data_IF_836980924628
#
_entry.id   IF_836980924628
#
_cell.length_a   1.000
_cell.length_b   1.000
_cell.length_c   1.000
_cell.angle_alpha   90.00
_cell.angle_beta   90.00
_cell.angle_gamma   90.00
#
_symmetry.space_group_name_H-M   'P 1'
#
loop_
_entity.id
_entity.type
_entity.pdbx_description
1 polymer ?
#
# COMPACT_ATOMS: atom_id res chain seq x y z
N UNK A 1 24.75 -15.11 15.48
CA UNK A 1 24.05 -13.79 15.75
C UNK A 1 22.48 -14.36 15.94
N UNK A 2 21.55 -13.40 16.64
CA UNK A 2 20.34 -13.72 17.28
C UNK A 2 19.06 -13.67 16.10
N UNK A 3 19.57 -13.69 14.81
CA UNK A 3 18.99 -13.83 13.50
C UNK A 3 17.68 -12.11 13.43
N UNK A 4 18.28 -11.39 14.48
CA UNK A 4 16.79 -10.32 14.06
C UNK A 4 17.78 -8.92 13.87
N UNK A 5 16.59 -8.49 12.77
CA UNK A 5 17.10 -7.27 12.09
C UNK A 5 17.22 -6.48 12.59
N UNK A 6 18.17 -5.67 12.63
CA UNK A 6 18.48 -4.36 13.61
C UNK A 6 17.95 -2.81 12.66
N UNK A 7 16.42 -2.49 13.51
CA UNK A 7 15.56 -1.58 12.62
C UNK A 7 16.77 -0.11 12.92
N UNK A 8 17.36 0.48 13.92
CA UNK A 8 18.38 1.34 14.40
C UNK A 8 19.27 1.36 13.14
N UNK A 9 19.99 0.49 12.63
CA UNK A 9 21.13 0.65 11.62
C UNK A 9 20.85 1.72 11.01
N UNK A 10 22.19 2.61 11.22
CA UNK A 10 21.92 3.26 9.43
C UNK A 10 21.83 3.23 8.47
N UNK A 11 21.78 3.28 7.64
CA UNK A 11 22.07 3.89 6.54
C UNK A 11 22.76 5.02 5.86
N UNK A 12 23.92 5.00 5.12
CA UNK A 12 24.41 5.91 4.85
C UNK A 12 23.55 6.62 3.54
N UNK A 13 23.49 7.83 3.56
CA UNK A 13 22.47 8.92 2.73
C UNK A 13 21.30 8.64 3.02
N UNK A 14 20.64 7.89 3.58
CA UNK A 14 19.22 7.60 4.17
C UNK A 14 19.07 8.16 5.72
N UNK A 15 18.24 9.56 5.60
CA UNK A 15 18.06 9.76 6.75
C UNK A 15 16.22 10.38 6.62
N UNK A 16 15.56 10.35 7.94
CA UNK A 16 13.99 10.69 8.52
C UNK A 16 15.18 12.75 8.97
N UNK A 17 14.75 13.53 7.97
CA UNK A 17 15.68 14.78 8.54
C UNK A 17 14.64 15.48 9.50
N UNK A 18 13.22 15.68 9.39
CA UNK A 18 12.11 15.68 11.16
C UNK A 18 10.84 14.75 10.25
N UNK A 19 9.65 15.24 11.16
CA UNK A 19 8.73 14.29 10.92
C UNK A 19 7.71 14.10 9.29
N UNK A 20 8.54 15.22 8.39
CA UNK A 20 7.47 15.12 7.22
C UNK A 20 8.82 14.75 6.21
N UNK A 21 10.00 14.84 6.10
CA UNK A 21 11.04 14.99 5.22
C UNK A 21 11.55 13.58 5.73
N UNK A 22 11.76 13.10 4.23
CA UNK A 22 12.97 12.48 3.63
C UNK A 22 13.76 12.35 3.51
N UNK A 23 15.39 12.70 3.41
CA UNK A 23 16.06 12.49 2.52
C UNK A 23 16.69 11.15 2.13
N UNK A 24 17.24 11.39 0.77
CA UNK A 24 17.87 10.54 -0.18
C UNK A 24 19.03 10.44 -0.55
N UNK A 25 20.63 10.58 -0.50
CA UNK A 25 21.55 10.88 -0.60
C UNK A 25 21.67 9.64 -1.83
N UNK A 26 22.23 9.42 -3.20
CA UNK A 26 22.89 8.46 -4.03
C UNK A 26 23.98 8.59 -4.57
N UNK A 27 24.72 7.81 -4.57
CA UNK A 27 26.39 7.88 -4.48
C UNK A 27 26.61 7.80 -5.98
N UNK A 28 25.82 7.83 -6.81
CA UNK A 28 25.65 7.98 -8.67
C UNK A 28 24.34 8.76 -8.88
N UNK A 29 24.19 9.64 -9.56
CA UNK A 29 22.45 9.47 -10.57
C UNK A 29 22.27 8.64 -11.10
N UNK A 30 20.62 8.06 -10.18
CA UNK A 30 20.09 7.14 -10.81
C UNK A 30 18.35 7.80 -11.63
N UNK A 31 18.48 7.65 -12.62
CA UNK A 31 16.99 7.94 -13.86
C UNK A 31 16.01 7.25 -13.45
N UNK A 32 16.56 6.06 -12.95
CA UNK A 32 15.09 5.30 -12.31
C UNK A 32 14.88 5.24 -11.47
N UNK A 33 15.24 5.77 -10.18
CA UNK A 33 14.86 6.19 -8.98
C UNK A 33 13.31 6.25 -8.68
N UNK A 34 13.11 7.15 -9.31
CA UNK A 34 11.05 7.13 -9.11
C UNK A 34 10.56 5.81 -9.35
N UNK A 35 11.17 5.12 -10.19
CA UNK A 35 9.90 4.01 -10.54
C UNK A 35 10.48 3.32 -9.42
N UNK A 36 11.84 2.77 -8.90
CA UNK A 36 11.91 1.81 -8.04
C UNK A 36 11.32 2.43 -6.54
N UNK A 37 11.00 3.55 -5.97
CA UNK A 37 10.31 4.26 -5.16
C UNK A 37 8.79 3.45 -5.09
N UNK A 38 8.10 3.21 -6.43
CA UNK A 38 6.99 2.46 -7.06
C UNK A 38 6.82 1.00 -6.75
N UNK A 39 7.74 0.62 -6.58
CA UNK A 39 8.10 -1.07 -6.36
C UNK A 39 7.42 -0.88 -4.85
N UNK A 40 6.45 -2.34 -4.90
CA UNK A 40 6.22 -2.74 -3.20
C UNK A 40 6.78 -2.91 -2.53
N UNK A 41 8.11 -3.18 -2.98
CA UNK A 41 9.20 -3.35 -1.58
C UNK A 41 9.55 -2.32 -0.91
N UNK A 42 9.68 -1.15 -1.49
CA UNK A 42 9.74 0.13 -0.78
C UNK A 42 8.74 0.53 -0.03
N UNK A 43 7.56 0.14 -0.05
CA UNK A 43 6.36 0.17 0.52
C UNK A 43 6.97 0.72 2.05
N UNK A 44 6.22 1.73 2.83
CA UNK A 44 6.74 1.77 4.35
C UNK A 44 5.49 0.76 4.81
N UNK A 45 6.27 0.72 6.46
CA UNK A 45 5.00 -0.47 7.05
C UNK A 45 5.27 0.02 8.99
N UNK A 46 4.46 -0.12 9.30
CA UNK A 46 4.55 0.34 10.60
C UNK A 46 5.39 -0.53 11.57
N UNK A 47 6.66 0.19 12.23
CA UNK A 47 7.74 -0.74 12.87
C UNK A 47 6.89 -1.64 13.79
N UNK A 48 6.00 -1.09 15.10
CA UNK A 48 5.74 -0.97 16.18
C UNK A 48 4.42 -2.27 15.55
N UNK A 49 4.28 -2.57 14.61
CA UNK A 49 3.50 -3.60 14.18
C UNK A 49 4.17 -5.10 13.71
N UNK A 50 4.63 -4.79 13.02
CA UNK A 50 6.01 -5.54 12.38
C UNK A 50 6.58 -6.37 14.28
N UNK A 51 6.90 -5.41 14.73
CA UNK A 51 7.60 -6.11 16.40
C UNK A 51 6.57 -7.07 16.90
N UNK A 52 5.10 -6.55 16.83
CA UNK A 52 4.11 -7.22 17.74
C UNK A 52 3.53 -8.21 17.07
N UNK A 53 3.46 -8.45 15.62
CA UNK A 53 2.62 -9.33 14.57
C UNK A 53 2.92 -9.93 14.00
N UNK A 54 4.61 -9.83 13.72
CA UNK A 54 5.18 -10.78 12.60
C UNK A 54 5.05 -11.99 12.66
N UNK A 55 4.70 -12.51 11.65
CA UNK A 55 5.22 -14.09 11.48
C UNK A 55 6.96 -14.51 11.44
N UNK A 56 7.06 -16.04 11.36
CA UNK A 56 8.27 -16.21 11.39
C UNK A 56 8.88 -15.74 9.87
N UNK A 57 7.95 -14.99 8.88
CA UNK A 57 8.47 -14.83 7.86
C UNK A 57 8.60 -12.99 7.50
N UNK A 58 8.39 -12.65 8.98
CA UNK A 58 8.76 -11.17 9.38
C UNK A 58 7.89 -10.40 8.95
N UNK A 59 5.89 -11.05 8.05
CA UNK A 59 5.10 -10.46 7.70
C UNK A 59 4.17 -9.87 9.35
N UNK A 60 3.01 -9.29 8.77
CA UNK A 60 1.97 -9.10 9.51
C UNK A 60 0.50 -9.20 9.36
N UNK A 61 0.28 -9.85 8.09
CA UNK A 61 -0.87 -10.26 6.89
C UNK A 61 -1.66 -9.91 7.78
N UNK A 62 -2.46 -10.87 8.72
CA UNK A 62 -3.37 -10.58 9.81
C UNK A 62 -3.83 -9.07 10.11
N UNK A 63 -2.77 -8.25 10.54
CA UNK A 63 -2.65 -7.00 11.19
C UNK A 63 -2.33 -5.79 10.34
N UNK A 64 -2.41 -5.98 8.96
CA UNK A 64 -1.73 -5.14 8.69
C UNK A 64 -1.98 -3.42 8.75
N UNK A 65 -1.26 -2.52 8.76
CA UNK A 65 -1.68 -0.89 8.38
C UNK A 65 -0.63 0.02 7.65
N UNK A 66 -1.84 0.89 7.04
CA UNK A 66 -1.33 1.26 6.12
C UNK A 66 -1.83 2.50 5.72
N UNK A 67 -1.46 3.48 4.53
CA UNK A 67 -2.18 4.72 4.43
C UNK A 67 -2.63 4.80 3.22
N UNK A 68 -3.28 3.56 2.70
CA UNK A 68 -3.96 3.53 1.70
C UNK A 68 -5.74 3.84 1.90
N UNK A 69 -6.63 3.49 0.24
CA UNK A 69 -8.26 3.85 0.58
C UNK A 69 -8.80 2.91 1.66
N UNK A 70 -8.43 1.35 1.95
CA UNK A 70 -9.02 0.56 1.78
C UNK A 70 -7.90 0.01 3.57
N UNK A 71 -8.61 -0.11 4.68
CA UNK A 71 -8.12 -1.08 5.62
C UNK A 71 -8.93 -2.61 5.51
N UNK A 72 -7.47 -3.39 6.36
CA UNK A 72 -8.29 -5.05 6.68
C UNK A 72 -9.57 -5.01 7.67
N UNK A 73 -11.01 -5.63 7.02
CA UNK A 73 -11.80 -5.43 8.10
C UNK A 73 -12.11 -7.06 8.32
N UNK A 74 -11.65 -8.11 7.95
CA UNK A 74 -11.41 -9.49 8.34
C UNK A 74 -11.15 -10.47 7.19
N UNK A 75 -10.04 -11.24 7.31
CA UNK A 75 -9.49 -12.13 6.75
C UNK A 75 -9.83 -13.61 7.36
N UNK A 76 -10.05 -14.45 6.44
CA UNK A 76 -10.50 -16.08 6.67
C UNK A 76 -9.45 -16.20 5.41
N UNK A 77 -8.11 -16.87 6.05
CA UNK A 77 -7.52 -17.85 4.90
C UNK A 77 -8.02 -18.47 4.14
N UNK A 78 -7.56 -18.88 2.35
CA UNK A 78 -8.30 -19.80 1.65
C UNK A 78 -9.53 -19.21 1.09
N UNK A 79 -10.02 -18.53 2.00
CA UNK A 79 -12.09 -18.31 1.90
C UNK A 79 -12.79 -16.69 1.64
N UNK A 80 -12.09 -15.30 2.35
CA UNK A 80 -12.80 -14.48 2.01
C UNK A 80 -11.66 -13.22 2.54
N UNK A 81 -11.42 -12.07 2.33
CA UNK A 81 -10.96 -11.11 2.33
C UNK A 81 -11.99 -10.40 2.60
N UNK A 82 -12.05 -9.36 3.78
CA UNK A 82 -12.95 -7.78 3.77
C UNK A 82 -11.87 -6.79 4.13
N UNK A 83 -12.29 -5.83 3.05
CA UNK A 83 -12.14 -4.63 3.32
C UNK A 83 -12.82 -3.14 3.49
N UNK A 84 -13.13 -2.61 4.44
CA UNK A 84 -13.55 -1.36 4.60
C UNK A 84 -12.92 -0.11 3.86
N UNK A 85 -13.47 0.98 3.87
CA UNK A 85 -12.98 2.28 3.70
C UNK A 85 -12.07 2.84 4.87
N UNK A 86 -11.32 3.34 4.30
CA UNK A 86 -10.15 3.58 5.57
C UNK A 86 -10.59 5.21 6.01
N UNK A 87 -11.36 5.64 6.83
CA UNK A 87 -12.06 6.98 7.57
C UNK A 87 -10.82 7.78 7.36
N UNK A 88 -9.99 7.39 7.83
CA UNK A 88 -8.23 8.38 7.79
C UNK A 88 -7.68 8.52 6.31
N UNK A 89 -8.16 8.01 5.54
CA UNK A 89 -7.62 8.46 4.31
C UNK A 89 -7.66 10.09 3.91
N UNK A 90 -6.58 10.37 3.33
CA UNK A 90 -6.14 11.66 2.81
C UNK A 90 -7.44 12.28 2.10
N UNK A 91 -7.36 13.43 2.15
CA UNK A 91 -8.15 14.14 0.70
C UNK A 91 -7.62 14.02 -0.44
N UNK A 92 -8.30 12.62 -1.04
CA UNK A 92 -8.08 12.29 -2.51
C UNK A 92 -9.24 12.41 -3.11
N UNK A 93 -9.11 13.16 -4.43
CA UNK A 93 -10.47 13.56 -5.20
C UNK A 93 -10.46 12.37 -6.51
N UNK A 94 -11.35 11.55 -7.34
CA UNK A 94 -11.52 10.79 -8.12
C UNK A 94 -10.59 11.61 -9.30
N UNK A 95 -9.74 11.09 -10.31
CA UNK A 95 -8.64 11.96 -10.92
C UNK A 95 -9.47 11.92 -12.39
N UNK A 96 -8.87 13.28 -13.08
CA UNK A 96 -9.44 13.44 -14.21
C UNK A 96 -9.57 12.19 -15.52
N UNK A 97 -9.83 12.04 -16.24
CA UNK A 97 -9.24 10.90 -17.36
C UNK A 97 -8.13 11.63 -17.80
N UNK A 98 -7.39 10.48 -18.17
CA UNK A 98 -6.05 11.13 -19.16
C UNK A 98 -7.06 11.80 -20.76
N UNK A 99 -6.10 12.44 -21.14
CA UNK A 99 -6.25 12.88 -22.27
C UNK A 99 -6.78 11.96 -23.63
N UNK A 100 -5.90 10.94 -23.50
CA UNK A 100 -5.93 10.32 -24.54
C UNK A 100 -6.89 8.95 -23.80
N UNK A 101 -7.37 9.06 -23.51
CA UNK A 101 -8.58 8.01 -22.60
C UNK A 101 -9.81 8.13 -23.85
N UNK A 102 -10.09 6.61 -24.12
CA UNK A 102 -11.39 6.81 -24.72
C UNK A 102 -12.82 7.27 -23.94
N UNK A 103 -13.74 7.07 -24.96
CA UNK A 103 -15.38 7.87 -24.57
C UNK A 103 -15.64 7.45 -23.24
N UNK A 104 -15.61 6.23 -23.22
CA UNK A 104 -15.88 5.55 -21.72
C UNK A 104 -15.23 5.37 -20.32
N UNK A 105 -13.97 5.82 -20.32
CA UNK A 105 -13.11 6.44 -18.96
C UNK A 105 -13.53 8.07 -19.05
N UNK A 106 -13.85 8.61 -20.15
CA UNK A 106 -14.39 9.71 -20.06
C UNK A 106 -15.44 9.85 -19.02
N UNK A 107 -16.60 9.51 -19.71
CA UNK A 107 -17.38 9.55 -19.23
C UNK A 107 -17.38 8.87 -17.64
N UNK A 108 -16.65 7.84 -17.07
CA UNK A 108 -16.71 7.63 -16.03
C UNK A 108 -16.35 8.65 -15.12
N UNK A 109 -15.12 9.67 -15.24
CA UNK A 109 -14.43 10.21 -14.72
C UNK A 109 -15.41 11.41 -14.65
N UNK A 110 -15.78 11.65 -15.61
CA UNK A 110 -16.77 13.05 -15.29
C UNK A 110 -18.03 12.53 -13.90
N UNK A 111 -18.40 11.50 -14.61
CA UNK A 111 -19.85 11.39 -13.55
C UNK A 111 -19.01 11.19 -11.67
N UNK A 112 -17.78 10.71 -11.77
CA UNK A 112 -16.81 11.17 -10.38
C UNK A 112 -16.08 12.27 -10.26
N UNK A 113 -16.39 13.24 -11.08
CA UNK A 113 -15.37 14.58 -10.56
C UNK A 113 -15.92 15.02 -8.84
N UNK A 114 -14.93 15.77 -8.77
CA UNK A 114 -15.14 16.44 -6.91
C UNK A 114 -15.42 14.79 -6.07
N UNK A 115 -15.64 13.97 -6.23
CA UNK A 115 -16.22 12.60 -5.51
C UNK A 115 -14.94 12.16 -4.98
N UNK A 116 -14.82 12.12 -3.37
CA UNK A 116 -13.59 11.85 -2.43
C UNK A 116 -13.29 10.56 -2.63
N UNK A 117 -12.40 9.84 -2.34
CA UNK A 117 -11.62 8.38 -2.50
C UNK A 117 -11.45 8.11 -1.29
N UNK A 118 -11.94 6.59 -1.01
CA UNK A 118 -12.84 5.81 -1.65
C UNK A 118 -13.98 5.89 -1.69
N UNK A 119 -14.91 5.73 -3.08
CA UNK A 119 -16.51 6.31 -3.07
C UNK A 119 -17.00 4.47 -2.67
N UNK A 120 -16.14 3.14 -2.80
CA UNK A 120 -16.33 1.90 -2.02
C UNK A 120 -16.57 1.86 -0.41
N UNK A 121 -17.72 1.50 0.53
CA UNK A 121 -17.44 1.64 1.45
C UNK A 121 -16.95 0.41 2.24
N UNK A 122 -17.02 -0.97 1.27
CA UNK A 122 -16.54 -2.19 1.67
C UNK A 122 -16.44 -2.72 0.46
N UNK A 123 -15.48 -3.40 0.30
CA UNK A 123 -14.74 -4.38 -0.68
C UNK A 123 -15.10 -5.89 0.03
N UNK A 124 -16.08 -7.19 -0.57
CA UNK A 124 -15.23 -8.00 -0.17
C UNK A 124 -14.83 -9.52 -1.68
N UNK A 125 -13.73 -10.01 -0.81
CA UNK A 125 -13.15 -10.69 -2.41
C UNK A 125 -13.19 -12.43 -1.60
N UNK A 126 -13.94 -13.16 -2.58
CA UNK A 126 -14.28 -14.53 -2.01
C UNK A 126 -13.08 -14.82 -2.71
N UNK A 127 -12.37 -16.17 -2.22
CA UNK A 127 -10.77 -16.86 -2.76
C UNK A 127 -11.98 -18.45 -2.92
N UNK A 128 -12.02 -18.63 -4.32
CA UNK A 128 -12.44 -20.11 -4.73
C UNK A 128 -10.80 -20.72 -5.25
N UNK A 129 -10.45 -21.56 -4.72
CA UNK A 129 -9.70 -22.91 -4.94
C UNK A 129 -10.27 -23.38 -5.90
N UNK A 130 -10.00 -23.59 -6.63
CA UNK A 130 -9.99 -24.78 -7.84
C UNK A 130 -9.16 -25.75 -8.23
N UNK A 131 -9.27 -26.90 -7.93
CA UNK A 131 -8.53 -28.26 -7.78
C UNK A 131 -8.48 -28.31 -9.38
N UNK A 132 -7.17 -28.29 -10.35
CA UNK A 132 -7.14 -29.31 -11.38
C UNK A 132 -7.09 -30.11 -11.72
N UNK A 133 -7.76 -31.25 -12.03
CA UNK A 133 -6.88 -33.05 -12.25
C UNK A 133 -6.32 -32.83 -12.93
N UNK A 134 -4.86 -33.87 -12.50
CA UNK A 134 -4.05 -33.87 -12.79
C UNK A 134 -3.92 -35.04 -13.90
#
# INVERSE_FOLDING_TARGET
>A
SSGRFDYDAEIQGLRAADRYTLKLELINPDYTFFELLDSASLRAVAREVIEKYADSSGRAMQHPVGTGPYRLKEWTPGRRIVLEANPGYRDERFPPAPANADLSVKAVAESMKGKRLPQIGRIEIAIIEETNPR
#
